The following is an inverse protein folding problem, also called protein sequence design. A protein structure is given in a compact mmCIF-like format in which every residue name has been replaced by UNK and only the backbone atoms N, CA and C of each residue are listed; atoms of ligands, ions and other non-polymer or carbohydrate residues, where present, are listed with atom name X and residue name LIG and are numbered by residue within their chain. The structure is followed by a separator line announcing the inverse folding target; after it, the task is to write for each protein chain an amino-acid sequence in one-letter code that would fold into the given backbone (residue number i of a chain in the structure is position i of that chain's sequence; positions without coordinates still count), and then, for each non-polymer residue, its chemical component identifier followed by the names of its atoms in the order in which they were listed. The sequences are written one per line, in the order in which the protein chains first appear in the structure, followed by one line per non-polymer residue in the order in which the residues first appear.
data_IF_025597740880
#
_entry.id   IF_025597740880
#
_cell.length_a   1.000
_cell.length_b   1.000
_cell.length_c   1.000
_cell.angle_alpha   90.00
_cell.angle_beta   90.00
_cell.angle_gamma   90.00
#
_symmetry.space_group_name_H-M   'P 1'
#
loop_
_entity.id
_entity.type
_entity.pdbx_description
1 polymer ?
#
# COMPACT_ATOMS: atom_id res chain seq x y z
N UNK A 1 18.58 8.33 5.23
CA UNK A 1 17.75 8.13 5.78
C UNK A 1 16.75 7.67 4.71
N UNK A 2 15.86 6.30 5.11
CA UNK A 2 15.01 5.74 4.19
C UNK A 2 13.51 6.36 4.46
N UNK A 3 13.51 7.79 3.43
CA UNK A 3 12.34 8.31 3.29
C UNK A 3 10.78 7.91 3.03
N UNK A 4 10.74 6.69 2.40
CA UNK A 4 10.16 5.94 2.18
C UNK A 4 9.48 5.03 3.59
N UNK A 5 9.67 5.23 4.71
CA UNK A 5 9.42 4.31 6.28
C UNK A 5 10.12 2.83 5.70
N UNK A 6 9.29 1.85 6.48
CA UNK A 6 9.78 0.56 6.42
C UNK A 6 8.32 -0.38 5.40
N UNK A 7 8.37 -1.34 5.48
CA UNK A 7 7.57 -2.27 4.83
C UNK A 7 6.50 -2.40 5.78
N UNK A 8 6.39 -2.43 7.14
CA UNK A 8 5.24 -2.09 8.01
C UNK A 8 3.76 -1.09 7.63
N UNK A 9 4.91 0.16 7.17
CA UNK A 9 3.49 1.24 7.15
C UNK A 9 3.25 0.78 5.39
N UNK A 10 3.79 0.65 4.22
CA UNK A 10 3.32 -0.40 3.07
C UNK A 10 1.77 -1.17 3.69
N UNK A 11 2.56 -2.03 4.46
CA UNK A 11 1.40 -2.95 5.00
C UNK A 11 0.31 -2.56 5.69
N UNK A 12 0.63 -1.28 6.50
CA UNK A 12 -0.80 -0.54 7.20
C UNK A 12 -1.46 0.25 5.63
N UNK A 13 -1.19 0.25 4.88
CA UNK A 13 -1.90 1.49 3.98
C UNK A 13 -2.58 0.18 2.92
N UNK A 14 -1.54 -0.71 2.18
CA UNK A 14 -1.82 -1.41 1.39
C UNK A 14 -2.66 -2.88 1.62
N UNK A 15 -3.01 -3.33 3.02
CA UNK A 15 -3.10 -4.32 3.77
C UNK A 15 -2.56 -5.34 2.87
N UNK A 16 -2.99 -5.87 1.53
CA UNK A 16 -1.72 -6.59 0.89
C UNK A 16 -0.87 -6.47 -0.19
N UNK A 17 -0.41 -6.97 -0.77
CA UNK A 17 0.74 -6.30 -1.88
C UNK A 17 0.52 -7.54 -3.02
N UNK A 18 0.53 -6.72 -4.68
CA UNK A 18 0.62 -7.83 -5.27
C UNK A 18 1.43 -9.08 -5.79
N UNK A 19 1.25 -10.21 -6.10
CA UNK A 19 1.96 -11.22 -6.35
C UNK A 19 3.52 -10.47 -7.28
N UNK A 20 3.58 -9.64 -8.39
CA UNK A 20 4.54 -9.49 -8.71
C UNK A 20 5.49 -8.26 -7.98
N UNK A 21 4.43 -7.42 -7.06
CA UNK A 21 5.44 -6.59 -6.08
C UNK A 21 5.70 -7.37 -4.78
N UNK A 22 5.57 -8.31 -4.42
CA UNK A 22 6.08 -9.37 -3.71
C UNK A 22 7.18 -9.60 -4.14
N UNK A 23 7.19 -10.53 -5.49
CA UNK A 23 8.57 -10.70 -6.05
C UNK A 23 9.94 -10.06 -5.83
N UNK A 24 9.17 -8.86 -5.96
CA UNK A 24 10.81 -7.59 -6.35
C UNK A 24 11.17 -7.30 -5.00
N UNK A 25 10.31 -6.99 -3.48
CA UNK A 25 10.86 -6.90 -2.56
C UNK A 25 10.75 -8.13 -1.47
N UNK A 26 10.40 -9.33 -2.06
CA UNK A 26 10.93 -10.55 -1.64
C UNK A 26 12.58 -11.32 -2.20
N UNK A 27 12.20 -10.68 -3.10
CA UNK A 27 14.02 -11.03 -3.66
C UNK A 27 14.89 -10.13 -3.28
N UNK A 28 14.80 -9.03 -3.40
CA UNK A 28 16.31 -8.09 -2.43
C UNK A 28 16.22 -8.19 -0.97
N UNK A 29 15.21 -8.85 -0.12
CA UNK A 29 15.31 -9.04 1.13
C UNK A 29 16.19 -10.51 1.50
N UNK A 30 15.66 -11.01 0.71
CA UNK A 30 16.84 -12.18 1.05
C UNK A 30 18.23 -12.03 0.13
N UNK A 31 18.34 -11.37 -0.96
CA UNK A 31 20.14 -10.64 -0.97
C UNK A 31 20.49 -10.44 0.00
N UNK A 32 19.78 -9.29 0.66
CA UNK A 32 20.14 -8.61 1.73
C UNK A 32 20.45 -9.82 3.44
N UNK A 33 19.80 -11.10 3.15
CA UNK A 33 19.78 -12.11 4.40
C UNK A 33 20.90 -12.87 3.91
N UNK A 34 20.86 -12.86 2.88
CA UNK A 34 22.12 -13.88 2.25
C UNK A 34 23.99 -13.22 2.12
N UNK A 35 23.78 -11.66 2.53
CA UNK A 35 24.28 -11.40 3.00
C UNK A 35 25.24 -11.32 3.86
N UNK A 36 24.12 -10.84 5.18
CA UNK A 36 24.07 -11.17 7.03
C UNK A 36 24.90 -12.52 6.75
N UNK A 37 23.80 -13.42 6.43
CA UNK A 37 24.50 -14.65 6.56
C UNK A 37 25.75 -15.14 5.94
N UNK A 38 26.54 -14.71 4.94
CA UNK A 38 27.54 -15.03 4.03
C UNK A 38 28.71 -13.88 5.21
N UNK A 39 28.48 -12.95 6.15
CA UNK A 39 28.93 -12.47 7.28
C UNK A 39 29.39 -13.12 8.47
N UNK A 40 28.33 -14.12 8.90
CA UNK A 40 28.10 -14.95 9.65
C UNK A 40 27.89 -14.21 10.58
N UNK A 41 26.21 -13.32 10.45
CA UNK A 41 25.82 -12.37 10.61
C UNK A 41 24.45 -13.26 11.00
N UNK A 42 23.59 -13.29 12.31
CA UNK A 42 22.15 -12.87 12.44
C UNK A 42 21.53 -12.10 12.61
N UNK A 43 20.16 -11.49 12.31
CA UNK A 43 19.57 -10.60 12.39
C UNK A 43 18.77 -10.80 13.74
N UNK A 44 18.12 -12.20 13.62
CA UNK A 44 17.39 -12.22 14.97
C UNK A 44 15.96 -11.54 15.28
N UNK A 45 15.69 -10.09 14.49
CA UNK A 45 14.58 -9.49 14.65
C UNK A 45 13.68 -9.11 13.56
N UNK A 46 13.93 -9.81 11.97
CA UNK A 46 13.50 -9.84 11.32
C UNK A 46 11.67 -10.04 10.82
N UNK A 47 11.48 -8.47 10.95
CA UNK A 47 9.86 -7.98 10.94
C UNK A 47 9.65 -6.72 9.75
N UNK A 48 8.67 -6.31 9.43
CA UNK A 48 7.99 -5.35 7.79
C UNK A 48 8.73 -4.18 8.99
N UNK A 49 8.50 -3.62 10.21
CA UNK A 49 9.17 -2.47 10.39
C UNK A 49 10.76 -2.45 10.39
N UNK A 50 11.60 -3.73 10.55
CA UNK A 50 12.85 -3.54 9.85
C UNK A 50 13.09 -3.36 8.84
N UNK A 51 12.82 -3.73 7.57
CA UNK A 51 12.75 -3.72 6.47
C UNK A 51 12.37 -2.45 5.35
N UNK A 52 13.45 -1.50 5.38
CA UNK A 52 13.11 -0.32 5.33
C UNK A 52 13.47 -0.39 3.87
N UNK A 53 12.54 1.13 3.28
CA UNK A 53 12.60 1.33 1.34
C UNK A 53 12.68 3.18 1.32
N UNK A 54 14.05 2.65 0.53
CA UNK A 54 14.60 4.23 0.30
C UNK A 54 13.46 4.81 -0.77
N UNK A 55 13.93 5.74 -1.49
CA UNK A 55 12.65 6.89 -2.74
C UNK A 55 12.77 6.17 -3.86
N UNK A 56 13.42 4.95 -3.98
CA UNK A 56 13.21 4.67 -5.73
C UNK A 56 12.58 2.85 -4.71
N UNK A 57 11.91 2.53 -3.80
CA UNK A 57 11.27 1.80 -3.51
C UNK A 57 12.65 0.18 -2.84
N UNK A 58 14.00 0.47 -2.92
CA UNK A 58 14.35 -0.76 -2.51
C UNK A 58 14.68 -0.89 -1.18
N UNK A 59 14.87 -2.29 -0.78
CA UNK A 59 15.00 -2.53 0.52
C UNK A 59 16.28 -2.22 1.30
N UNK A 60 15.95 -2.01 1.77
CA UNK A 60 17.24 -1.73 3.12
C UNK A 60 17.04 -2.70 4.04
N UNK A 61 17.89 -3.49 4.53
CA UNK A 61 17.80 -4.10 6.26
C UNK A 61 17.98 -3.37 7.40
N UNK A 62 17.59 -3.05 8.14
CA UNK A 62 17.67 -1.99 9.22
C UNK A 62 17.79 -2.68 11.11
N UNK A 63 18.13 -2.12 12.00
CA UNK A 63 17.74 -2.56 13.21
C UNK A 63 18.70 -3.69 13.56
N UNK A 64 20.09 -3.19 13.98
CA UNK A 64 20.70 -4.43 14.08
C UNK A 64 21.19 -4.88 15.83
N UNK A 65 20.39 -4.21 16.18
CA UNK A 65 20.41 -3.88 18.25
C UNK A 65 20.07 -5.32 18.88
N UNK A 66 19.54 -6.13 17.79
CA UNK A 66 19.46 -7.52 18.35
C UNK A 66 20.62 -8.53 17.31
N UNK A 67 20.77 -7.87 16.30
CA UNK A 67 21.76 -8.75 15.64
C UNK A 67 22.83 -9.27 16.59
N UNK A 68 23.49 -10.77 15.91
CA UNK A 68 24.54 -11.34 17.07
C UNK A 68 25.77 -11.79 15.76
N UNK A 69 27.01 -12.29 15.73
CA UNK A 69 27.71 -13.31 15.33
C UNK A 69 28.35 -14.51 15.67
N UNK A 70 27.65 -15.26 15.16
CA UNK A 70 27.74 -16.44 14.90
C UNK A 70 28.96 -17.20 15.67
N UNK A 71 29.26 -16.81 17.10
CA UNK A 71 30.80 -17.35 17.71
C UNK A 71 30.04 -18.67 18.34
N UNK A 72 30.93 -20.05 18.55
CA UNK A 72 30.58 -21.10 19.09
C UNK A 72 30.49 -21.24 20.65
N UNK A 73 30.67 -19.99 21.00
CA UNK A 73 30.87 -20.03 22.42
C UNK A 73 30.48 -19.08 23.68
N UNK A 74 29.07 -18.41 23.15
CA UNK A 74 28.51 -17.31 23.98
C UNK A 74 27.29 -17.38 23.71
N UNK A 75 26.63 -18.44 23.14
CA UNK A 75 25.28 -18.57 22.47
C UNK A 75 23.59 -18.78 23.76
N UNK A 76 24.14 -18.56 24.73
CA UNK A 76 23.23 -18.64 25.98
C UNK A 76 22.60 -17.14 26.58
N UNK A 77 22.85 -16.32 26.13
CA UNK A 77 22.82 -15.02 26.94
C UNK A 77 22.00 -13.65 25.57
N UNK A 78 20.40 -14.22 25.63
CA UNK A 78 19.84 -13.47 25.54
C UNK A 78 18.30 -14.12 24.97
N UNK A 79 17.27 -14.11 25.77
CA UNK A 79 16.36 -15.46 26.08
C UNK A 79 15.39 -14.74 25.38
N UNK A 80 14.34 -13.40 25.58
CA UNK A 80 13.01 -13.18 25.06
C UNK A 80 13.07 -11.99 24.44
N UNK A 81 13.69 -11.55 22.93
CA UNK A 81 14.24 -10.18 22.03
C UNK A 81 13.44 -10.26 21.29
N UNK A 82 13.00 -9.79 20.46
CA UNK A 82 11.96 -9.57 19.30
C UNK A 82 10.32 -10.06 18.94
N UNK A 83 10.07 -8.82 17.88
CA UNK A 83 7.96 -9.30 18.28
C UNK A 83 7.90 -10.82 18.03
N UNK A 84 6.98 -11.05 18.53
CA UNK A 84 6.43 -12.22 19.21
C UNK A 84 5.98 -12.76 17.36
N UNK A 85 4.91 -12.04 16.35
CA UNK A 85 4.29 -12.92 15.55
C UNK A 85 5.23 -13.26 14.73
N UNK A 86 7.03 -12.76 14.85
CA UNK A 86 7.69 -13.13 13.66
C UNK A 86 8.59 -14.25 14.23
N UNK A 87 8.58 -14.49 15.22
CA UNK A 87 9.83 -15.16 15.96
C UNK A 87 9.86 -16.74 15.66
N UNK A 88 10.89 -17.60 15.86
CA UNK A 88 11.05 -18.89 15.27
C UNK A 88 10.68 -19.56 16.51
N UNK A 89 9.77 -20.93 16.46
CA UNK A 89 9.69 -21.97 17.97
C UNK A 89 10.83 -22.14 18.41
N UNK A 90 11.85 -22.37 17.79
CA UNK A 90 13.28 -22.93 18.33
C UNK A 90 13.63 -21.40 19.70
N UNK A 91 13.51 -20.54 19.25
CA UNK A 91 13.94 -19.24 19.72
C UNK A 91 12.49 -19.80 21.40
N UNK A 92 11.39 -20.10 21.61
CA UNK A 92 10.36 -20.10 22.29
C UNK A 92 11.18 -21.32 23.42
N UNK A 93 11.69 -22.39 22.73
CA UNK A 93 12.10 -23.31 22.87
C UNK A 93 13.49 -23.84 23.68
N UNK A 94 14.12 -22.27 23.75
CA UNK A 94 15.78 -22.08 24.49
C UNK A 94 16.66 -23.18 23.41
N UNK A 95 16.11 -23.80 21.98
CA UNK A 95 17.06 -24.69 21.49
C UNK A 95 18.20 -24.40 20.71
N UNK A 96 18.46 -22.59 21.13
CA UNK A 96 19.61 -21.92 20.49
C UNK A 96 19.33 -21.12 19.07
N UNK A 97 19.50 -19.86 19.06
CA UNK A 97 19.92 -19.36 17.82
C UNK A 97 20.59 -19.72 16.51
N UNK A 98 19.95 -19.13 15.50
CA UNK A 98 20.37 -20.02 14.07
C UNK A 98 20.09 -19.26 12.85
N UNK A 99 20.61 -18.92 11.65
CA UNK A 99 20.35 -18.75 10.32
C UNK A 99 18.96 -19.08 10.06
N UNK A 100 18.63 -20.08 10.73
CA UNK A 100 17.05 -20.83 10.08
C UNK A 100 15.68 -19.79 11.06
N UNK A 101 16.33 -19.29 11.82
CA UNK A 101 15.35 -18.39 12.74
C UNK A 101 14.95 -17.08 11.65
N UNK A 102 16.23 -16.92 11.13
CA UNK A 102 15.85 -15.66 10.09
C UNK A 102 14.97 -16.06 8.83
N UNK A 103 15.39 -17.28 8.77
CA UNK A 103 14.19 -17.89 7.49
C UNK A 103 12.86 -18.23 7.98
N UNK A 104 12.75 -18.25 9.47
CA UNK A 104 11.25 -18.41 9.78
C UNK A 104 10.26 -16.81 9.80
N UNK A 105 11.75 -15.85 10.41
CA UNK A 105 10.96 -15.09 9.98
C UNK A 105 10.68 -14.16 8.93
N UNK A 106 11.67 -14.18 7.41
CA UNK A 106 11.41 -14.54 6.20
C UNK A 106 10.20 -14.88 5.93
N UNK A 107 9.22 -15.99 6.08
CA UNK A 107 8.41 -16.52 6.06
C UNK A 107 7.19 -15.71 6.57
N UNK A 108 7.02 -15.22 7.24
CA UNK A 108 6.28 -14.43 8.23
C UNK A 108 6.21 -13.51 7.47
N UNK A 109 6.67 -13.02 7.29
CA UNK A 109 6.94 -11.57 6.21
C UNK A 109 6.35 -11.48 5.33
N UNK A 110 6.79 -12.77 4.35
CA UNK A 110 6.05 -13.25 2.89
C UNK A 110 4.21 -13.31 3.26
N UNK A 111 4.56 -14.35 4.12
CA UNK A 111 3.10 -14.39 4.67
C UNK A 111 1.83 -12.82 4.52
N UNK A 112 2.88 -12.04 6.30
CA UNK A 112 2.01 -10.92 6.17
C UNK A 112 1.55 -10.33 4.92
N UNK A 113 2.81 -9.92 4.11
CA UNK A 113 2.55 -9.20 2.75
C UNK A 113 1.74 -9.69 1.62
N UNK A 114 1.68 -11.13 1.25
CA UNK A 114 0.29 -11.47 0.63
C UNK A 114 -1.15 -12.07 1.51
N UNK A 115 -0.89 -12.17 2.33
CA UNK A 115 -1.95 -12.43 3.22
C UNK A 115 -2.55 -11.30 3.98
N UNK A 116 -2.05 -10.33 4.09
CA UNK A 116 -3.09 -9.17 4.73
C UNK A 116 -3.12 -8.86 6.67
N UNK A 117 -2.11 -10.39 7.43
CA UNK A 117 -2.09 -10.44 8.24
C UNK A 117 -1.15 -11.45 8.69
N UNK A 118 -0.53 -11.18 9.77
CA UNK A 118 0.68 -12.40 10.33
C UNK A 118 -0.11 -13.72 10.26
N UNK A 119 1.04 -14.74 10.17
CA UNK A 119 0.20 -16.41 10.00
C UNK A 119 -0.28 -16.82 11.63
N UNK A 120 0.45 -16.32 12.46
CA UNK A 120 0.06 -16.90 14.09
C UNK A 120 -0.60 -15.88 15.13
N UNK A 121 -1.31 -14.72 14.14
CA UNK A 121 -1.82 -13.90 14.90
C UNK A 121 -2.89 -14.11 15.59
N UNK A 122 -2.54 -13.57 16.91
CA UNK A 122 -4.15 -13.83 17.85
C UNK A 122 -4.27 -13.15 19.44
N UNK A 123 -4.78 -12.57 19.35
CA UNK A 123 -5.60 -11.48 20.82
C UNK A 123 -4.14 -11.61 22.02
N UNK A 124 -3.95 -12.31 21.97
CA UNK A 124 -2.89 -12.38 23.03
C UNK A 124 -1.74 -13.28 22.53
N UNK A 125 -0.63 -12.84 23.35
CA UNK A 125 1.04 -13.39 23.31
C UNK A 125 0.84 -14.80 23.48
N UNK A 126 0.20 -15.67 24.67
CA UNK A 126 0.54 -16.70 25.03
C UNK A 126 -0.25 -17.25 23.49
N UNK A 127 -1.54 -16.84 22.77
CA UNK A 127 -2.38 -17.59 22.35
C UNK A 127 -0.91 -17.45 20.98
N UNK A 128 -0.34 -16.51 20.42
CA UNK A 128 0.77 -16.29 19.51
C UNK A 128 2.15 -17.55 19.62
N UNK A 129 2.02 -17.72 21.06
CA UNK A 129 3.39 -19.08 21.18
C UNK A 129 2.48 -19.67 21.01
N UNK A 130 1.66 -20.37 21.37
CA UNK A 130 0.62 -21.61 21.24
C UNK A 130 0.54 -22.02 19.85
N UNK A 131 -0.05 -20.83 18.87
CA UNK A 131 0.02 -20.91 17.82
C UNK A 131 1.43 -21.32 16.62
N UNK A 132 2.23 -20.32 17.41
CA UNK A 132 3.88 -20.87 16.34
C UNK A 132 4.28 -22.00 17.10
N UNK A 133 4.22 -22.83 18.56
CA UNK A 133 4.50 -23.91 18.98
C UNK A 133 3.66 -25.38 17.71
N UNK A 134 2.65 -24.77 18.06
CA UNK A 134 2.11 -26.20 16.76
C UNK A 134 2.07 -25.78 15.24
N UNK A 135 2.55 -25.15 14.80
CA UNK A 135 2.91 -24.26 13.55
C UNK A 135 1.19 -24.33 12.87
N UNK A 136 0.39 -23.70 14.06
CA UNK A 136 -1.07 -23.67 13.43
C UNK A 136 -1.45 -22.12 12.77
N UNK A 137 -1.50 -22.47 11.47
CA UNK A 137 -1.85 -21.51 10.36
C UNK A 137 -2.27 -21.49 9.37
N UNK A 138 -2.69 -20.91 8.39
CA UNK A 138 -3.27 -21.35 7.01
C UNK A 138 -3.56 -20.42 5.77
N UNK A 139 -2.96 -21.43 4.81
CA UNK A 139 -2.63 -20.46 3.65
C UNK A 139 -4.02 -20.53 2.64
N UNK A 140 -4.38 -19.24 2.59
CA UNK A 140 -5.64 -19.05 1.98
C UNK A 140 -5.51 -19.90 0.47
N UNK A 141 -6.27 -20.55 0.01
CA UNK A 141 -6.41 -21.51 -1.25
C UNK A 141 -6.42 -20.54 -2.70
N UNK A 142 -6.54 -19.13 -2.77
CA UNK A 142 -6.74 -17.83 -3.46
C UNK A 142 -5.42 -17.56 -3.63
N UNK A 143 -4.29 -17.84 -2.81
CA UNK A 143 -2.82 -17.35 -2.62
C UNK A 143 -2.35 -18.36 -4.12
N UNK A 144 -1.54 -17.37 -4.99
CA UNK A 144 -0.75 -17.94 -5.98
C UNK A 144 0.13 -19.20 -5.49
N UNK A 145 -0.24 -20.53 -5.73
CA UNK A 145 0.53 -21.48 -5.43
C UNK A 145 2.54 -21.63 -5.80
N UNK A 146 3.16 -21.00 -5.79
CA UNK A 146 4.43 -21.03 -5.85
C UNK A 146 4.42 -20.14 -4.92
N UNK A 147 3.68 -19.41 -4.48
CA UNK A 147 3.87 -18.21 -3.44
C UNK A 147 3.75 -19.12 -1.85
N UNK A 148 2.42 -20.04 -1.71
CA UNK A 148 2.14 -20.72 -1.01
C UNK A 148 3.21 -21.50 -0.42
N UNK A 149 3.78 -22.08 -1.60
CA UNK A 149 4.41 -23.46 -1.94
C UNK A 149 6.35 -22.74 -1.28
N UNK A 150 6.56 -21.62 -0.98
CA UNK A 150 7.44 -21.06 -0.56
C UNK A 150 7.37 -21.23 0.83
N UNK A 151 6.27 -20.03 1.40
CA UNK A 151 5.88 -19.83 2.47
C UNK A 151 5.87 -21.32 3.19
N UNK A 152 5.21 -22.06 2.90
CA UNK A 152 5.49 -23.51 3.59
C UNK A 152 6.85 -24.04 3.51
N UNK A 153 7.63 -23.78 3.07
CA UNK A 153 8.92 -23.97 2.90
C UNK A 153 9.82 -23.12 4.06
N UNK A 154 9.37 -22.04 4.10
CA UNK A 154 10.29 -21.14 5.75
C UNK A 154 9.53 -21.60 7.04
N UNK A 155 8.09 -21.98 6.82
CA UNK A 155 7.12 -21.78 8.03
C UNK A 155 7.37 -23.20 8.15
N UNK A 156 8.51 -23.96 8.39
CA UNK A 156 8.48 -25.58 9.11
C UNK A 156 8.93 -25.71 10.72
N UNK A 157 8.17 -26.46 11.66
CA UNK A 157 8.29 -26.80 13.10
C UNK A 157 10.26 -26.50 13.22
N UNK A 158 10.76 -27.69 12.33
CA UNK A 158 12.14 -27.89 12.51
C UNK A 158 12.53 -27.41 11.68
N UNK A 159 13.58 -26.38 12.63
CA UNK A 159 14.53 -25.63 12.01
C UNK A 159 15.57 -26.43 10.74
N UNK A 160 15.91 -27.53 10.80
CA UNK A 160 16.70 -28.69 9.74
C UNK A 160 15.81 -28.64 8.36
N UNK A 161 15.00 -28.52 8.65
CA UNK A 161 13.56 -28.73 7.45
C UNK A 161 13.53 -27.27 6.66
N UNK A 162 14.08 -26.32 6.84
CA UNK A 162 14.06 -25.01 6.59
C UNK A 162 15.19 -25.10 5.64
N UNK A 163 14.87 -24.50 4.16
CA UNK A 163 16.38 -24.48 3.22
C UNK A 163 17.49 -23.23 3.51
N UNK A 164 18.55 -23.33 3.16
CA UNK A 164 19.15 -21.98 3.16
C UNK A 164 18.40 -20.63 2.80
N UNK A 165 18.94 -19.57 2.35
CA UNK A 165 18.32 -18.19 1.53
C UNK A 165 19.10 -18.47 0.22
N UNK A 166 20.06 -19.33 0.05
CA UNK A 166 20.76 -19.30 -1.26
C UNK A 166 19.65 -20.61 -2.28
N UNK A 167 19.33 -21.49 -1.51
CA UNK A 167 18.04 -21.95 -2.11
C UNK A 167 16.73 -21.71 -1.99
N UNK A 168 16.38 -20.72 -1.62
CA UNK A 168 15.06 -20.00 -1.55
C UNK A 168 15.53 -18.84 -2.58
N UNK A 169 15.83 -18.36 -2.67
CA UNK A 169 16.43 -17.46 -4.24
C UNK A 169 16.39 -18.28 -5.66
N UNK A 170 16.24 -19.90 -5.32
CA UNK A 170 16.42 -20.41 -6.49
C UNK A 170 14.91 -21.25 -7.10
N UNK A 171 13.99 -20.30 -5.70
CA UNK A 171 12.53 -21.29 -5.77
C UNK A 171 11.31 -20.68 -6.79
N UNK A 172 10.80 -21.62 -7.15
CA UNK A 172 10.02 -20.93 -8.39
C UNK A 172 9.28 -19.84 -8.34
N UNK A 173 8.78 -19.30 -7.25
CA UNK A 173 8.18 -18.25 -6.85
C UNK A 173 8.94 -17.36 -7.65
N UNK A 174 10.42 -16.92 -7.13
CA UNK A 174 11.11 -15.78 -7.89
C UNK A 174 11.85 -16.09 -8.95
N UNK A 175 11.90 -17.40 -9.78
CA UNK A 175 12.65 -17.28 -11.12
C UNK A 175 11.13 -17.71 -11.97
N UNK A 176 10.20 -18.22 -11.98
CA UNK A 176 9.43 -18.67 -12.48
C UNK A 176 8.06 -17.08 -12.38
N UNK A 177 7.74 -16.37 -13.17
CA UNK A 177 6.75 -15.42 -13.32
C UNK A 177 7.31 -13.54 -13.35
N UNK A 178 6.47 -12.74 -13.28
CA UNK A 178 7.05 -11.21 -13.59
C UNK A 178 7.23 -10.74 -12.11
N UNK A 179 8.53 -10.44 -12.13
CA UNK A 179 9.31 -9.37 -11.53
C UNK A 179 10.07 -8.01 -12.02
N UNK A 180 9.19 -6.88 -11.74
CA UNK A 180 9.57 -5.66 -12.12
C UNK A 180 10.79 -5.63 -12.15
N UNK A 181 11.14 -4.81 -12.02
CA UNK A 181 12.94 -4.22 -12.48
C UNK A 181 12.97 -3.02 -11.41
N UNK A 182 11.76 -2.30 -11.25
CA UNK A 182 11.77 -0.96 -10.60
C UNK A 182 9.75 -1.43 -10.10
N UNK A 183 9.40 -0.27 -9.25
CA UNK A 183 8.39 -0.15 -8.45
C UNK A 183 8.03 1.20 -8.75
N UNK A 184 6.94 1.68 -9.06
CA UNK A 184 6.55 3.25 -8.37
C UNK A 184 6.23 3.80 -7.04
N UNK A 185 6.83 4.71 -6.81
CA UNK A 185 6.70 5.29 -5.45
C UNK A 185 4.87 5.05 -4.78
N UNK A 186 4.09 5.54 -6.00
CA UNK A 186 2.53 4.71 -5.52
C UNK A 186 2.44 3.55 -5.44
N UNK A 187 2.95 2.62 -5.48
CA UNK A 187 2.72 1.19 -4.56
C UNK A 187 3.31 1.24 -3.37
N UNK A 188 3.44 2.23 -2.64
CA UNK A 188 3.13 2.50 -1.46
C UNK A 188 1.88 2.60 -0.98
N UNK A 189 1.00 2.79 -1.80
CA UNK A 189 -0.73 3.64 -1.26
C UNK A 189 -1.64 2.95 -1.99
N UNK A 190 -1.40 2.05 -3.46
CA UNK A 190 -2.27 1.79 -4.39
C UNK A 190 -1.62 0.53 -5.05
N UNK A 191 -2.47 -0.14 -5.85
CA UNK A 191 -1.93 -1.30 -6.20
C UNK A 191 -1.45 -1.05 -7.30
N UNK A 192 -0.05 -1.43 -8.34
CA UNK A 192 0.18 -1.46 -9.78
C UNK A 192 -0.64 -2.24 -11.06
N UNK A 193 -0.75 -1.32 -11.63
CA UNK A 193 -1.16 -2.39 -12.80
C UNK A 193 -0.59 -3.60 -13.50
N UNK A 194 -1.23 -4.87 -13.28
CA UNK A 194 -0.72 -5.89 -13.84
C UNK A 194 -1.08 -6.36 -15.21
N UNK A 195 -2.87 -5.87 -15.39
CA UNK A 195 -3.22 -5.97 -16.67
C UNK A 195 -2.65 -5.50 -17.91
N UNK A 196 -1.90 -4.62 -17.70
CA UNK A 196 -1.09 -4.33 -19.23
C UNK A 196 0.56 -4.34 -19.15
N UNK A 197 1.08 -5.44 -18.32
CA UNK A 197 2.16 -5.43 -18.59
C UNK A 197 2.70 -6.80 -19.12
N UNK A 198 2.80 -6.32 -20.68
CA UNK A 198 3.40 -7.27 -21.58
C UNK A 198 5.15 -7.31 -21.65
N UNK A 199 5.56 -6.20 -20.49
CA UNK A 199 6.88 -5.82 -20.52
C UNK A 199 7.94 -7.12 -19.87
N UNK A 200 8.89 -7.48 -21.02
CA UNK A 200 9.82 -8.40 -20.69
C UNK A 200 9.80 -9.54 -19.98
N UNK A 201 9.19 -10.75 -20.64
CA UNK A 201 9.69 -12.24 -19.96
C UNK A 201 11.39 -12.06 -20.82
N UNK A 202 11.94 -11.52 -19.84
CA UNK A 202 13.32 -12.50 -19.87
C UNK A 202 13.44 -13.55 -19.29
N UNK A 203 12.84 -14.43 -20.02
CA UNK A 203 12.87 -16.35 -20.13
C UNK A 203 14.20 -16.34 -19.84
N UNK A 204 14.65 -16.40 -18.70
CA UNK A 204 16.02 -17.48 -18.22
C UNK A 204 15.44 -18.91 -18.31
N UNK A 205 15.35 -19.19 -19.50
CA UNK A 205 15.51 -20.81 -20.05
C UNK A 205 16.58 -20.97 -19.47
N UNK A 206 17.17 -22.34 -19.21
CA UNK A 206 18.34 -22.73 -18.56
C UNK A 206 19.17 -23.05 -20.39
N UNK A 207 20.55 -23.27 -20.69
CA UNK A 207 20.99 -23.66 -21.90
C UNK A 207 20.42 -25.34 -22.54
N UNK A 208 19.68 -25.42 -23.13
CA UNK A 208 19.48 -26.68 -23.82
C UNK A 208 20.55 -27.11 -24.21
N UNK A 209 20.73 -28.31 -23.26
CA UNK A 209 21.61 -29.04 -23.85
C UNK A 209 21.18 -30.29 -25.40
N UNK A 210 22.21 -30.26 -26.50
CA UNK A 210 21.49 -30.41 -27.57
C UNK A 210 21.46 -31.97 -27.20
N UNK A 211 20.74 -32.76 -27.30
CA UNK A 211 20.73 -34.12 -27.71
C UNK A 211 19.02 -34.42 -28.72
N UNK A 212 19.39 -34.82 -30.17
CA UNK A 212 19.04 -35.13 -31.38
C UNK A 212 17.63 -35.91 -31.20
N UNK A 213 16.53 -36.02 -31.53
CA UNK A 213 16.10 -37.37 -32.35
C UNK A 213 14.91 -36.53 -32.56
N UNK A 214 14.51 -36.46 -33.66
CA UNK A 214 13.23 -36.45 -34.67
C UNK A 214 12.00 -37.57 -34.14
N UNK A 215 10.92 -37.61 -34.04
CA UNK A 215 9.81 -37.82 -34.96
C UNK A 215 8.65 -37.76 -34.70
N UNK A 216 7.15 -37.88 -35.39
CA UNK A 216 6.34 -37.96 -35.01
C UNK A 216 5.40 -36.87 -34.52
N UNK A 217 4.81 -36.13 -35.72
CA UNK A 217 3.54 -34.98 -35.74
C UNK A 217 2.14 -36.44 -35.29
N UNK A 218 1.50 -35.43 -34.40
CA UNK A 218 0.36 -35.85 -34.07
C UNK A 218 -0.77 -34.72 -33.12
N UNK A 219 -1.97 -34.27 -34.15
CA UNK A 219 -2.49 -33.15 -34.11
C UNK A 219 -3.43 -33.62 -32.72
N UNK A 220 -3.34 -32.39 -31.84
CA UNK A 220 -4.53 -32.40 -30.91
C UNK A 220 -5.46 -31.40 -31.13
N UNK A 221 -6.95 -31.97 -30.81
CA UNK A 221 -8.22 -31.64 -31.37
C UNK A 221 -8.34 -29.68 -30.66
N UNK A 222 -9.27 -28.78 -31.70
CA UNK A 222 -9.70 -27.90 -31.07
C UNK A 222 -10.36 -27.46 -30.33
N UNK A 223 -9.89 -27.14 -28.87
CA UNK A 223 -11.18 -26.59 -28.51
C UNK A 223 -10.55 -24.86 -27.99
N UNK A 224 -12.53 -24.92 -28.17
CA UNK A 224 -12.81 -23.02 -28.09
C UNK A 224 -12.33 -22.65 -26.70
N UNK A 225 -11.97 -21.33 -26.66
CA UNK A 225 -11.22 -20.47 -25.51
C UNK A 225 -12.40 -20.60 -24.23
N UNK A 226 -12.11 -21.10 -23.31
CA UNK A 226 -12.49 -20.84 -22.29
C UNK A 226 -12.00 -19.76 -21.39
N UNK A 227 -12.69 -19.08 -21.27
CA UNK A 227 -12.44 -17.77 -20.60
C UNK A 227 -11.71 -18.18 -18.64
N UNK A 228 -10.54 -17.33 -19.08
CA UNK A 228 -9.90 -18.02 -17.83
C UNK A 228 -9.71 -16.47 -16.81
N UNK A 229 -10.84 -16.63 -16.07
CA UNK A 229 -11.33 -15.48 -14.43
C UNK A 229 -9.32 -15.23 -14.27
N UNK A 230 -8.93 -14.01 -14.22
CA UNK A 230 -7.86 -13.89 -13.30
C UNK A 230 -7.89 -13.81 -12.22
N UNK A 231 -6.99 -14.80 -11.33
CA UNK A 231 -7.23 -15.18 -9.86
C UNK A 231 -6.83 -13.55 -8.89
N UNK A 232 -7.44 -13.10 -7.64
CA UNK A 232 -6.96 -12.92 -6.87
C UNK A 232 -6.54 -11.68 -6.04
N UNK A 233 -7.15 -10.59 -6.69
CA UNK A 233 -7.33 -8.98 -6.19
C UNK A 233 -8.74 -8.97 -5.02
N UNK A 234 -8.30 -8.81 -3.73
CA UNK A 234 -9.16 -8.44 -2.50
C UNK A 234 -9.97 -7.67 -3.30
N UNK A 235 -11.41 -7.63 -3.44
CA UNK A 235 -12.63 -7.17 -3.95
C UNK A 235 -12.56 -5.35 -3.75
N UNK A 236 -12.47 -4.39 -4.75
CA UNK A 236 -11.95 -3.25 -4.76
C UNK A 236 -13.24 -2.63 -3.37
N UNK A 237 -13.09 -2.19 -2.06
CA UNK A 237 -13.84 -2.44 -0.98
C UNK A 237 -15.39 -1.05 -2.16
N UNK A 238 -16.16 -1.56 -1.69
CA UNK A 238 -16.83 -0.28 -2.38
C UNK A 238 -17.29 0.78 -1.63
N UNK A 239 -17.70 1.78 -2.63
CA UNK A 239 -17.48 3.71 -1.55
C UNK A 239 -18.31 2.92 -0.54
N UNK A 240 -18.87 2.69 -0.41
CA UNK A 240 -20.28 2.54 1.05
C UNK A 240 -19.16 2.09 2.06
N UNK A 241 -18.80 0.80 1.75
CA UNK A 241 -17.58 0.19 2.79
C UNK A 241 -16.57 0.89 2.83
N UNK A 242 -16.17 2.32 2.48
CA UNK A 242 -15.35 3.17 2.70
C UNK A 242 -15.34 4.11 3.61
N UNK A 243 -16.57 4.26 3.17
CA UNK A 243 -17.23 5.49 3.98
C UNK A 243 -18.21 4.93 5.57
N UNK A 244 -18.28 3.74 5.51
CA UNK A 244 -18.42 3.17 6.86
C UNK A 244 -17.32 3.08 7.48
N UNK A 245 -16.17 2.72 6.78
CA UNK A 245 -14.97 2.53 7.98
C UNK A 245 -14.24 4.12 8.45
N UNK A 246 -14.26 5.54 7.47
CA UNK A 246 -14.23 6.25 8.32
C UNK A 246 -15.42 6.70 9.30
N UNK A 247 -16.74 6.32 9.15
CA UNK A 247 -17.90 6.64 10.03
C UNK A 247 -17.38 5.85 11.68
N UNK A 248 -17.19 4.61 11.16
CA UNK A 248 -16.51 3.96 12.54
C UNK A 248 -15.03 4.35 13.54
N UNK A 249 -14.38 5.10 12.62
CA UNK A 249 -13.25 5.47 12.36
C UNK A 249 -13.73 6.81 13.76
N UNK A 250 -14.17 7.54 12.91
CA UNK A 250 -14.63 9.04 13.60
C UNK A 250 -15.99 8.67 14.62
N UNK A 251 -16.16 7.55 14.69
CA UNK A 251 -17.10 6.70 16.16
C UNK A 251 -16.74 7.01 17.16
N UNK A 252 -15.68 5.99 16.94
CA UNK A 252 -14.76 5.10 17.78
C UNK A 252 -13.82 6.33 18.89
N UNK A 253 -13.14 7.34 17.50
CA UNK A 253 -13.08 8.61 18.49
C UNK A 253 -13.25 9.42 18.65
N UNK A 254 -14.67 10.08 18.13
CA UNK A 254 -15.48 11.39 19.11
C UNK A 254 -16.73 10.35 19.86
N UNK A 255 -16.26 9.07 20.25
CA UNK A 255 -17.57 8.58 21.41
C UNK A 255 -18.20 9.36 22.42
N UNK A 256 -18.82 8.32 22.67
CA UNK A 256 -19.26 8.79 24.54
C UNK A 256 -18.04 9.43 25.46
N UNK A 257 -16.77 8.86 25.08
CA UNK A 257 -16.07 9.30 26.38
C UNK A 257 -14.73 10.34 25.75
N UNK A 258 -15.22 10.79 24.40
CA UNK A 258 -14.95 12.08 23.50
C UNK A 258 -15.35 13.52 24.30
N UNK A 259 -16.59 13.21 25.29
CA UNK A 259 -17.05 14.40 25.97
C UNK A 259 -15.77 14.62 27.08
N UNK A 260 -15.00 13.81 27.62
CA UNK A 260 -14.24 13.96 28.15
C UNK A 260 -12.60 14.48 27.83
N UNK A 261 -12.99 14.52 26.28
CA UNK A 261 -11.61 15.02 25.71
C UNK A 261 -11.67 16.27 26.02
N UNK A 262 -11.15 17.80 26.96
CA UNK A 262 -10.47 18.50 27.10
C UNK A 262 -10.48 19.09 26.08
N UNK A 263 -10.47 20.33 25.64
CA UNK A 263 -10.21 20.78 24.69
C UNK A 263 -8.71 21.13 25.64
N UNK A 264 -7.55 20.93 25.15
CA UNK A 264 -6.39 20.93 26.10
C UNK A 264 -5.33 21.96 25.41
N UNK A 265 -5.89 22.65 24.08
CA UNK A 265 -4.94 23.52 23.70
C UNK A 265 -5.60 24.54 22.66
N UNK A 266 -4.99 25.83 22.53
CA UNK A 266 -5.38 27.06 21.65
C UNK A 266 -5.24 26.65 20.23
N UNK A 267 -3.76 25.71 20.28
CA UNK A 267 -3.42 25.12 18.82
C UNK A 267 -2.31 23.87 19.17
N UNK A 268 -2.46 22.70 18.35
CA UNK A 268 -2.44 21.89 18.52
C UNK A 268 -0.82 21.60 17.97
N UNK A 269 0.44 21.63 19.04
CA UNK A 269 1.72 21.61 18.49
C UNK A 269 2.18 21.66 17.88
N UNK A 270 3.32 21.29 17.18
CA UNK A 270 3.72 21.09 15.99
C UNK A 270 4.45 19.77 16.02
N UNK A 271 4.76 19.70 16.98
CA UNK A 271 5.58 18.47 18.08
C UNK A 271 4.67 17.32 17.55
N UNK A 272 2.98 17.80 18.06
CA UNK A 272 2.34 16.29 17.81
C UNK A 272 2.15 15.93 16.57
N UNK A 273 2.34 16.86 15.49
CA UNK A 273 2.16 16.32 14.30
C UNK A 273 3.24 14.90 13.46
N UNK A 274 2.76 14.34 12.61
CA UNK A 274 3.51 13.26 12.14
C UNK A 274 3.55 13.22 10.53
N UNK A 275 4.26 14.19 10.40
CA UNK A 275 4.85 14.56 8.96
C UNK A 275 5.07 13.05 7.73
N UNK A 276 5.25 12.39 8.23
CA UNK A 276 5.62 10.77 7.94
C UNK A 276 4.22 10.29 7.56
N UNK A 277 3.21 10.54 8.22
CA UNK A 277 1.65 10.32 8.31
C UNK A 277 0.86 10.89 7.22
N UNK A 278 1.58 12.08 6.32
CA UNK A 278 1.08 12.84 5.53
C UNK A 278 0.06 12.05 4.11
N UNK A 279 -1.13 12.70 3.90
CA UNK A 279 -1.60 11.76 2.67
C UNK A 279 -0.65 12.26 1.44
N UNK A 280 -0.01 11.29 0.19
CA UNK A 280 0.51 11.51 -0.49
C UNK A 280 -0.49 12.55 -1.89
N UNK A 281 -1.66 11.95 -1.94
CA UNK A 281 -2.20 12.38 -2.79
C UNK A 281 -3.73 13.02 -2.27
N UNK A 282 -4.25 14.51 -2.90
CA UNK A 282 -5.06 15.03 -2.03
C UNK A 282 -5.69 15.94 -3.49
N UNK A 283 -6.68 16.40 -3.36
CA UNK A 283 -7.14 17.25 -4.30
C UNK A 283 -6.44 18.93 -4.05
N UNK A 284 -5.66 19.59 -4.53
CA UNK A 284 -4.74 20.63 -4.59
C UNK A 284 -5.87 21.99 -4.99
N UNK A 285 -6.45 21.77 -6.21
CA UNK A 285 -7.28 22.82 -6.46
C UNK A 285 -8.61 22.24 -7.26
N UNK A 286 -9.36 22.91 -7.53
CA UNK A 286 -10.74 22.33 -8.31
C UNK A 286 -11.35 23.65 -8.69
N UNK A 287 -12.16 23.19 -9.50
CA UNK A 287 -13.50 23.95 -10.45
C UNK A 287 -14.50 23.43 -10.82
N UNK A 288 -15.64 23.68 -10.56
CA UNK A 288 -16.95 22.89 -10.94
C UNK A 288 -17.98 23.82 -11.95
N UNK A 289 -18.26 23.76 -13.41
CA UNK A 289 -18.95 24.41 -14.26
C UNK A 289 -19.82 23.48 -14.78
N UNK A 290 -20.66 23.97 -15.42
CA UNK A 290 -21.67 22.98 -16.17
C UNK A 290 -21.05 21.76 -16.74
N UNK A 291 -19.76 21.61 -17.18
CA UNK A 291 -19.07 20.17 -17.69
C UNK A 291 -19.01 19.29 -16.86
N UNK A 292 -18.97 19.80 -15.93
CA UNK A 292 -18.11 18.47 -14.51
C UNK A 292 -17.59 19.75 -13.60
N UNK A 293 -16.60 18.41 -12.52
CA UNK A 293 -16.05 19.00 -11.58
C UNK A 293 -14.90 18.38 -11.69
N UNK A 294 -13.88 19.82 -12.56
CA UNK A 294 -12.27 19.74 -12.61
C UNK A 294 -11.57 19.10 -11.65
N UNK A 295 -10.52 18.99 -11.18
CA UNK A 295 -9.87 19.08 -10.18
C UNK A 295 -7.91 18.36 -10.70
N UNK A 296 -7.31 19.15 -9.52
CA UNK A 296 -5.96 19.50 -10.31
C UNK A 296 -5.41 18.78 -8.48
N UNK A 297 -4.67 17.21 -8.83
CA UNK A 297 -4.15 16.47 -7.56
C UNK A 297 -3.08 17.22 -6.98
N UNK A 298 -2.09 16.92 -6.15
CA UNK A 298 -0.69 17.54 -5.78
C UNK A 298 0.46 16.91 -6.33
N UNK A 299 -0.27 15.97 -7.27
CA UNK A 299 0.77 15.23 -8.13
C UNK A 299 1.05 15.73 -9.33
N UNK A 300 0.40 16.65 -9.77
CA UNK A 300 0.07 17.53 -10.77
C UNK A 300 -0.28 16.55 -11.84
N UNK A 301 -1.79 15.74 -11.41
CA UNK A 301 -2.85 14.68 -12.62
C UNK A 301 -3.71 15.77 -12.16
N UNK A 302 -4.74 15.87 -13.58
CA UNK A 302 -5.84 17.06 -13.78
C UNK A 302 -6.94 15.81 -13.99
N UNK A 303 -8.01 15.52 -13.52
CA UNK A 303 -9.15 14.94 -13.75
C UNK A 303 -10.53 15.74 -13.84
N UNK A 304 -11.33 15.16 -14.21
CA UNK A 304 -12.63 15.20 -14.77
C UNK A 304 -13.50 14.60 -14.15
N UNK A 305 -14.34 14.84 -13.56
CA UNK A 305 -15.82 13.88 -12.92
C UNK A 305 -17.04 14.27 -13.60
N UNK A 306 -17.84 13.57 -14.54
CA UNK A 306 -18.42 14.42 -15.49
C UNK A 306 -19.52 14.03 -14.53
N UNK A 307 -21.32 14.34 -14.83
CA UNK A 307 -22.58 14.46 -14.58
C UNK A 307 -23.16 13.16 -14.07
N UNK A 308 -22.35 12.12 -15.42
CA UNK A 308 -22.97 10.87 -15.64
C UNK A 308 -21.86 10.12 -15.03
N UNK A 309 -21.07 10.33 -14.10
CA UNK A 309 -20.35 9.59 -12.76
C UNK A 309 -18.52 9.03 -13.97
N UNK A 310 -18.86 9.08 -14.94
CA UNK A 310 -17.75 9.23 -15.76
C UNK A 310 -16.64 9.79 -15.23
N UNK A 311 -15.33 9.08 -15.40
CA UNK A 311 -14.20 10.27 -15.05
C UNK A 311 -12.97 10.28 -15.96
N UNK A 312 -12.41 11.35 -16.68
CA UNK A 312 -10.95 11.21 -17.08
C UNK A 312 -10.14 12.25 -16.27
N UNK A 313 -8.89 11.21 -16.29
CA UNK A 313 -7.66 11.88 -15.47
C UNK A 313 -6.32 11.86 -16.51
N UNK A 314 -6.01 13.27 -16.68
CA UNK A 314 -4.51 13.03 -17.49
C UNK A 314 -3.73 13.05 -16.75
N UNK A 315 -2.66 12.77 -16.86
CA UNK A 315 -1.15 12.31 -15.99
C UNK A 315 -0.28 13.48 -16.28
N UNK A 316 0.43 13.80 -15.34
CA UNK A 316 1.61 15.02 -15.07
C UNK A 316 2.19 15.07 -16.43
N UNK A 317 2.52 14.18 -17.23
CA UNK A 317 3.08 13.38 -18.21
C UNK A 317 2.48 14.65 -19.54
N UNK A 318 0.90 15.08 -19.59
CA UNK A 318 0.42 15.53 -20.15
C UNK A 318 -0.16 14.90 -21.97
N UNK A 319 0.17 13.26 -21.45
CA UNK A 319 -0.03 12.86 -22.61
C UNK A 319 -0.96 11.31 -22.66
N UNK A 320 -0.79 11.05 -21.41
CA UNK A 320 -1.67 9.85 -20.94
C UNK A 320 -2.89 10.20 -20.62
N UNK A 321 -3.84 9.62 -20.46
CA UNK A 321 -5.46 9.51 -20.14
C UNK A 321 -5.93 8.58 -19.44
N UNK A 322 -6.36 8.23 -17.98
CA UNK A 322 -7.41 7.41 -17.28
C UNK A 322 -9.03 7.34 -17.64
N UNK A 323 -9.48 6.82 -18.12
CA UNK A 323 -10.30 6.68 -17.91
C UNK A 323 -11.57 5.94 -16.82
N UNK A 324 -12.38 6.38 -16.41
CA UNK A 324 -13.44 5.41 -15.65
C UNK A 324 -14.80 5.60 -16.50
N UNK A 325 -15.38 4.32 -16.41
CA UNK A 325 -16.86 4.21 -16.85
C UNK A 325 -17.95 4.42 -15.72
N UNK A 326 -19.17 4.66 -15.53
CA UNK A 326 -20.45 4.47 -15.41
C UNK A 326 -20.11 2.97 -14.20
N UNK A 327 -19.76 1.96 -14.38
CA UNK A 327 -19.15 0.75 -14.12
C UNK A 327 -18.14 0.65 -12.94
N UNK A 328 -17.95 1.60 -12.69
CA UNK A 328 -15.93 1.80 -12.13
C UNK A 328 -14.75 0.77 -13.26
N UNK A 329 -15.35 0.59 -14.31
CA UNK A 329 -14.09 0.23 -15.69
C UNK A 329 -13.50 0.93 -15.75
N UNK A 330 -11.73 0.51 -15.69
CA UNK A 330 -10.69 1.48 -15.97
C UNK A 330 -10.20 0.95 -17.37
N UNK A 331 -9.81 1.95 -17.93
CA UNK A 331 -9.42 1.93 -19.53
C UNK A 331 -7.97 3.55 -19.85
N UNK A 332 -7.28 2.97 -20.47
CA UNK A 332 -6.21 4.16 -20.54
C UNK A 332 -5.99 4.18 -22.10
N UNK A 333 -5.80 5.50 -22.49
CA UNK A 333 -5.49 5.68 -23.58
C UNK A 333 -4.69 7.39 -23.71
N UNK A 334 -4.24 7.52 -24.89
CA UNK A 334 -3.70 9.26 -24.90
C UNK A 334 -4.53 9.98 -25.25
N UNK A 335 -4.04 11.42 -25.00
CA UNK A 335 -4.55 12.56 -25.87
C UNK A 335 -4.75 12.40 -27.76
N UNK A 336 -3.77 11.39 -27.94
CA UNK A 336 -3.92 11.29 -29.33
C UNK A 336 -5.03 10.12 -30.27
N UNK A 337 -5.45 9.18 -29.29
CA UNK A 337 -5.44 8.20 -29.42
C UNK A 337 -6.33 7.41 -28.18
N UNK A 338 -7.41 7.28 -28.80
CA UNK A 338 -8.99 7.37 -28.08
C UNK A 338 -10.16 7.27 -28.20
N UNK A 339 -11.63 6.15 -28.13
CA UNK A 339 -12.32 5.90 -28.95
C UNK A 339 -13.04 7.24 -28.93
N UNK A 340 -13.61 7.28 -30.38
CA UNK A 340 -14.57 8.37 -31.15
C UNK A 340 -15.63 9.14 -30.17
N UNK A 341 -16.30 7.93 -29.31
CA UNK A 341 -16.80 8.46 -28.09
C UNK A 341 -17.21 9.62 -27.24
N UNK A 342 -15.60 9.34 -27.32
CA UNK A 342 -15.14 10.63 -25.64
C UNK A 342 -14.81 11.41 -26.34
N UNK A 343 -14.70 11.93 -27.24
CA UNK A 343 -13.78 13.16 -28.05
C UNK A 343 -14.55 14.41 -27.52
N UNK A 344 -16.09 14.61 -27.22
CA UNK A 344 -16.83 15.75 -25.94
C UNK A 344 -16.10 15.64 -24.95
N UNK A 345 -15.50 14.66 -24.25
CA UNK A 345 -15.13 14.50 -23.04
C UNK A 345 -13.88 15.00 -22.80
N UNK A 346 -13.06 14.35 -23.90
CA UNK A 346 -11.31 14.71 -23.84
C UNK A 346 -11.61 16.47 -24.38
N UNK A 347 -12.39 16.95 -24.75
CA UNK A 347 -12.31 18.34 -25.12
C UNK A 347 -12.62 19.17 -23.72
N UNK A 348 -13.69 19.11 -22.73
CA UNK A 348 -13.76 19.23 -21.47
C UNK A 348 -12.68 18.79 -20.77
N UNK A 349 -12.05 18.05 -20.43
CA UNK A 349 -10.62 17.39 -19.62
C UNK A 349 -9.55 18.72 -20.39
N UNK A 350 -9.24 18.55 -21.67
CA UNK A 350 -8.31 19.78 -22.44
C UNK A 350 -8.78 20.96 -21.67
N UNK A 351 -9.82 21.48 -21.89
CA UNK A 351 -10.51 22.80 -21.08
C UNK A 351 -10.18 23.19 -19.46
N UNK A 352 -10.58 22.10 -18.87
CA UNK A 352 -10.21 22.39 -17.84
C UNK A 352 -8.91 22.37 -17.35
N UNK A 353 -7.83 21.24 -18.18
CA UNK A 353 -6.56 21.30 -17.57
C UNK A 353 -5.92 22.73 -18.10
N UNK A 354 -6.36 23.44 -19.42
CA UNK A 354 -5.69 24.87 -19.84
C UNK A 354 -6.01 25.78 -18.80
N UNK A 355 -7.75 25.64 -18.12
CA UNK A 355 -8.58 26.60 -16.93
C UNK A 355 -7.39 26.52 -15.84
N UNK A 356 -7.29 25.13 -15.49
CA UNK A 356 -6.55 25.39 -13.86
C UNK A 356 -4.78 25.76 -13.91
N UNK A 357 -4.52 25.43 -14.60
CA UNK A 357 -3.10 25.76 -15.37
C UNK A 357 -2.88 27.48 -15.15
N UNK A 358 -3.86 28.07 -16.24
CA UNK A 358 -3.65 29.39 -16.60
C UNK A 358 -4.57 30.26 -15.68
N UNK A 359 -5.23 29.97 -14.90
CA UNK A 359 -6.13 31.08 -13.89
C UNK A 359 -5.90 30.21 -12.66
N UNK A 360 -5.28 29.22 -11.76
CA UNK A 360 -5.21 28.91 -10.56
C UNK A 360 -3.98 29.26 -10.30
N UNK A 361 -3.27 29.98 -9.69
CA UNK A 361 -1.66 30.30 -9.42
C UNK A 361 -1.42 29.59 -8.89
N UNK A 362 0.36 29.06 -9.41
CA UNK A 362 0.49 27.96 -8.79
C UNK A 362 1.24 28.49 -7.71
N UNK A 363 0.99 28.37 -6.13
CA UNK A 363 1.66 28.75 -5.13
C UNK A 363 2.35 27.48 -4.55
N UNK A 364 3.41 27.78 -4.72
CA UNK A 364 4.85 27.30 -4.00
C UNK A 364 4.84 25.53 -3.29
N UNK A 365 3.86 24.61 -4.12
CA UNK A 365 3.86 23.14 -3.35
C UNK A 365 4.26 22.17 -4.42
N UNK A 366 5.63 22.87 -4.89
CA UNK A 366 6.62 21.88 -6.09
C UNK A 366 8.06 20.93 -4.68
N UNK A 367 7.55 19.93 -4.56
CA UNK A 367 8.72 18.96 -4.31
C UNK A 367 8.49 18.54 -5.97
N UNK A 368 9.70 18.75 -6.33
CA UNK A 368 9.79 18.00 -7.61
C UNK A 368 9.13 16.56 -7.90
N UNK A 369 8.34 16.88 -9.58
CA UNK A 369 7.66 15.97 -9.57
C UNK A 369 8.67 14.99 -10.15
N UNK A 370 8.95 13.76 -9.43
CA UNK A 370 9.34 12.35 -9.97
C UNK A 370 8.54 11.63 -11.05
N UNK A 371 9.31 11.64 -12.44
CA UNK A 371 7.94 11.24 -13.59
C UNK A 371 7.35 10.16 -13.01
N UNK A 372 6.20 10.62 -14.02
CA UNK A 372 4.99 9.45 -13.36
C UNK A 372 5.58 8.33 -14.27
N UNK A 373 5.62 7.06 -13.58
CA UNK A 373 5.50 5.58 -13.89
C UNK A 373 4.63 5.13 -14.40
N UNK A 374 4.71 4.44 -15.73
CA UNK A 374 3.39 3.81 -16.23
C UNK A 374 2.98 2.78 -15.37
N UNK A 375 3.09 2.59 -14.14
CA UNK A 375 2.22 1.30 -13.48
C UNK A 375 1.66 1.57 -12.42
N UNK A 376 1.53 2.83 -12.01
CA UNK A 376 0.77 3.61 -11.12
C UNK A 376 -0.66 3.04 -11.52
N UNK A 377 -1.94 2.54 -10.04
CA UNK A 377 -3.13 3.11 -10.11
C UNK A 377 -3.57 4.31 -9.85
N UNK A 378 -3.49 5.40 -10.96
CA UNK A 378 -3.43 6.70 -9.74
C UNK A 378 -5.06 7.12 -8.95
N UNK A 379 -4.60 7.75 -7.97
CA UNK A 379 -5.70 8.16 -7.39
C UNK A 379 -6.77 8.78 -7.72
N UNK A 380 -8.23 8.94 -8.03
CA UNK A 380 -8.95 9.97 -8.30
C UNK A 380 -10.00 10.38 -7.78
N UNK A 381 -10.98 11.78 -8.00
CA UNK A 381 -11.65 11.92 -7.32
C UNK A 381 -13.06 10.77 -7.59
N UNK A 382 -13.84 10.04 -6.77
CA UNK A 382 -14.65 9.21 -7.17
C UNK A 382 -16.31 9.68 -6.97
N UNK A 383 -16.49 10.58 -5.79
CA UNK A 383 -17.84 11.24 -5.80
C UNK A 383 -17.00 12.54 -4.95
N UNK A 384 -17.86 13.47 -5.46
CA UNK A 384 -17.81 14.66 -4.33
C UNK A 384 -19.77 15.05 -4.14
N UNK A 385 -19.57 15.43 -2.85
CA UNK A 385 -20.55 16.27 -2.33
C UNK A 385 -20.61 17.36 -1.69
N UNK A 386 -21.88 18.16 -1.99
CA UNK A 386 -21.56 19.77 -1.21
C UNK A 386 -22.76 19.89 0.06
N UNK A 387 -21.58 20.45 1.04
CA UNK A 387 -22.87 20.91 1.67
C UNK A 387 -23.00 22.67 1.90
N UNK A 388 -23.97 23.53 3.19
CA UNK A 388 -23.48 24.88 2.93
C UNK A 388 -22.48 25.19 3.62
N UNK A 389 -21.46 24.27 4.33
CA UNK A 389 -20.36 24.37 4.92
C UNK A 389 -19.45 24.32 4.63
N UNK A 390 -19.00 23.50 3.61
CA UNK A 390 -17.59 22.46 2.66
C UNK A 390 -17.81 21.32 1.67
N UNK A 391 -17.52 21.16 0.79
CA UNK A 391 -17.17 20.47 0.05
C UNK A 391 -16.32 18.98 0.07
N UNK A 392 -17.26 18.31 0.74
CA UNK A 392 -16.10 16.41 0.24
C UNK A 392 -16.63 15.82 -0.82
N UNK A 393 -15.03 15.59 -0.92
CA UNK A 393 -14.40 14.74 -2.09
C UNK A 393 -13.72 13.50 -1.34
N UNK A 394 -14.51 12.45 -2.28
CA UNK A 394 -13.65 10.96 -1.83
C UNK A 394 -12.96 10.83 -2.96
N UNK A 395 -12.23 10.06 -2.90
CA UNK A 395 -10.71 9.93 -3.47
C UNK A 395 -11.06 7.90 -3.82
N UNK A 396 -10.89 7.85 -4.30
CA UNK A 396 -11.17 6.07 -4.75
C UNK A 396 -10.14 5.13 -3.81
N UNK A 397 -8.71 5.86 -3.06
CA UNK A 397 -8.55 4.98 -2.50
C UNK A 397 -8.61 4.76 -0.62
N UNK A 398 -10.13 5.61 -1.13
CA UNK A 398 -10.79 5.25 0.92
C UNK A 398 -10.53 6.60 1.16
N UNK A 399 -9.39 7.89 0.81
CA UNK A 399 -9.47 9.21 1.38
C UNK A 399 -10.47 9.68 1.32
N UNK A 400 -10.74 10.68 2.40
CA UNK A 400 -11.60 11.61 2.23
C UNK A 400 -11.36 13.20 3.26
N UNK A 401 -11.33 14.26 1.65
CA UNK A 401 -11.10 15.44 2.03
C UNK A 401 -12.34 16.68 2.02
N UNK A 402 -12.19 17.06 3.32
CA UNK A 402 -13.50 18.14 3.24
C UNK A 402 -12.55 19.49 3.02
N UNK A 403 -13.25 20.46 2.01
CA UNK A 403 -12.84 21.99 1.66
C UNK A 403 -13.64 22.59 2.32
N UNK A 404 -13.52 23.19 3.19
CA UNK A 404 -14.24 24.29 4.29
C UNK A 404 -14.45 25.80 3.19
N UNK A 405 -15.73 26.15 3.46
CA UNK A 405 -15.56 27.86 3.35
C UNK A 405 -14.31 28.57 3.77
N UNK A 406 -14.33 28.28 5.20
CA UNK A 406 -13.22 29.05 6.02
C UNK A 406 -11.84 28.92 5.70
N UNK A 407 -11.31 28.67 3.38
CA UNK A 407 -10.22 28.26 2.99
C UNK A 407 -9.52 27.39 4.53
N UNK A 408 -9.93 26.16 5.11
CA UNK A 408 -9.32 25.15 6.03
C UNK A 408 -9.85 23.80 5.09
N UNK A 409 -9.16 22.64 5.21
CA UNK A 409 -8.83 21.72 4.43
C UNK A 409 -8.94 20.76 5.78
N UNK A 410 -9.72 19.70 5.61
CA UNK A 410 -9.52 18.18 6.25
C UNK A 410 -9.23 17.28 5.46
N UNK A 411 -8.13 16.10 5.76
CA UNK A 411 -8.42 15.35 4.98
C UNK A 411 -7.95 13.99 6.01
N UNK A 412 -8.70 13.08 5.79
CA UNK A 412 -8.88 11.89 6.60
C UNK A 412 -8.71 10.61 5.69
N UNK A 413 -7.54 9.72 6.30
CA UNK A 413 -6.92 8.48 5.76
C UNK A 413 -7.24 7.44 6.66
N UNK A 414 -8.13 6.84 6.14
CA UNK A 414 -8.81 6.18 7.16
C UNK A 414 -7.74 4.58 7.44
N UNK A 415 -6.54 4.24 6.43
CA UNK A 415 -5.35 3.22 6.26
C UNK A 415 -4.36 4.10 7.08
N UNK A 416 -4.42 5.13 6.90
CA UNK A 416 -2.90 5.55 7.82
C UNK A 416 -3.68 5.35 9.58
N UNK A 417 -5.16 5.80 9.50
CA UNK A 417 -5.66 6.01 10.86
C UNK A 417 -5.27 7.59 11.58
N UNK A 418 -5.05 8.73 10.23
CA UNK A 418 -4.52 9.78 10.45
C UNK A 418 -5.21 10.64 9.45
N UNK A 419 -5.32 11.81 10.30
CA UNK A 419 -6.27 13.24 9.73
C UNK A 419 -4.89 14.08 9.62
N UNK A 420 -5.11 15.13 8.51
CA UNK A 420 -4.38 16.27 8.37
C UNK A 420 -5.32 17.12 7.99
N UNK A 421 -4.69 18.42 8.46
CA UNK A 421 -5.23 19.75 8.38
C UNK A 421 -4.51 20.56 7.60
N UNK A 422 -5.56 21.24 6.70
CA UNK A 422 -4.70 22.57 6.52
C UNK A 422 -5.31 24.14 6.90
N UNK A 423 -4.22 24.71 7.34
CA UNK A 423 -5.03 26.30 8.07
C UNK A 423 -5.01 27.29 6.98
N UNK A 424 -5.73 28.27 7.13
CA UNK A 424 -5.53 29.27 6.51
C UNK A 424 -4.04 30.05 5.96
N UNK A 425 -3.11 29.23 7.00
CA UNK A 425 -1.42 30.01 6.42
C UNK A 425 -1.53 28.93 5.16
N UNK A 426 -1.73 27.59 4.91
CA UNK A 426 -1.63 26.62 4.42
C UNK A 426 -0.47 25.78 4.84
N UNK A 427 -0.39 25.48 5.88
CA UNK A 427 0.67 25.28 6.82
C UNK A 427 -0.65 23.55 6.88
N UNK A 428 0.10 22.69 6.54
CA UNK A 428 -0.39 21.17 6.64
C UNK A 428 0.16 20.46 7.98
N UNK A 429 -0.78 19.99 8.58
CA UNK A 429 -0.08 19.52 10.23
C UNK A 429 -0.94 18.32 10.12
N UNK A 430 -0.33 17.13 10.18
CA UNK A 430 -0.70 15.47 10.24
C UNK A 430 -0.86 14.87 11.80
N UNK A 431 -1.87 14.42 12.44
CA UNK A 431 -1.91 13.84 13.72
C UNK A 431 -2.64 12.20 13.34
N UNK A 432 -1.88 11.31 13.75
CA UNK A 432 -2.19 10.04 13.95
C UNK A 432 -3.89 10.01 14.91
N UNK A 433 -4.65 9.47 14.73
CA UNK A 433 -6.03 9.08 15.55
C UNK A 433 -5.37 8.82 17.25
N UNK A 434 -4.73 7.72 17.18
CA UNK A 434 -4.51 7.51 18.57
C UNK A 434 -3.71 8.45 19.39
N UNK A 435 -2.73 9.60 18.87
CA UNK A 435 -2.50 10.91 19.26
C UNK A 435 -3.44 11.61 19.50
N UNK A 436 -4.11 11.87 18.93
CA UNK A 436 -5.84 12.38 18.96
C UNK A 436 -6.40 12.04 20.37
N UNK A 437 -6.63 10.58 20.25
CA UNK A 437 -7.02 9.92 21.57
C UNK A 437 -6.71 10.21 22.93
N UNK A 438 -5.24 10.39 22.91
CA UNK A 438 -4.50 10.37 23.73
C UNK A 438 -4.29 11.71 24.84
N UNK A 439 -3.67 12.98 23.77
CA UNK A 439 -3.62 14.05 23.69
C UNK A 439 -4.39 15.21 23.73
N UNK A 440 -5.17 14.58 22.79
CA UNK A 440 -7.03 15.47 22.71
C UNK A 440 -6.27 16.36 21.44
N UNK A 441 -7.16 17.64 20.72
CA UNK A 441 -7.10 18.56 19.62
C UNK A 441 -7.50 19.83 20.24
N UNK A 442 -7.13 20.60 19.33
CA UNK A 442 -7.46 22.32 19.41
C UNK A 442 -9.14 21.92 19.36
N UNK A 443 -10.11 23.21 19.32
CA UNK A 443 -11.46 23.13 19.44
C UNK A 443 -11.53 23.08 17.51
N UNK A 444 -10.99 23.30 16.83
CA UNK A 444 -11.43 23.73 15.56
C UNK A 444 -11.06 22.60 14.99
N UNK A 445 -10.20 21.58 15.24
CA UNK A 445 -10.35 20.22 14.71
C UNK A 445 -11.26 19.55 15.19
N UNK A 446 -11.45 19.58 16.31
CA UNK A 446 -12.45 18.38 16.93
C UNK A 446 -13.83 19.32 16.25
N UNK A 447 -14.20 20.35 15.99
CA UNK A 447 -15.43 20.51 15.44
C UNK A 447 -15.49 20.27 13.95
N UNK A 448 -14.30 20.09 13.14
CA UNK A 448 -14.24 19.57 11.64
C UNK A 448 -14.47 18.52 11.76
N UNK A 449 -14.15 18.04 12.84
CA UNK A 449 -13.95 16.04 12.59
C UNK A 449 -15.56 15.79 13.42
N UNK A 450 -16.28 16.61 14.25
CA UNK A 450 -17.74 16.13 14.40
C UNK A 450 -18.31 16.21 13.02
N UNK A 451 -18.47 17.99 12.36
CA UNK A 451 -18.98 18.07 11.58
C UNK A 451 -18.94 16.45 10.45
N UNK A 452 -17.42 16.37 10.03
CA UNK A 452 -17.42 15.43 9.25
C UNK A 452 -18.47 13.90 9.54
N UNK A 453 -18.07 13.99 11.29
CA UNK A 453 -19.19 12.43 11.39
C UNK A 453 -20.59 12.37 11.37
N UNK A 454 -20.80 13.80 11.59
CA UNK A 454 -22.34 14.20 11.54
C UNK A 454 -22.85 14.02 9.81
N UNK A 455 -22.36 14.46 8.50
CA UNK A 455 -22.63 14.48 7.60
C UNK A 455 -22.39 12.57 7.45
N UNK A 456 -21.78 12.18 7.81
CA UNK A 456 -21.28 10.81 7.21
C UNK A 456 -22.49 9.95 7.86
N UNK A 457 -23.25 10.30 9.16
CA UNK A 457 -23.91 9.90 9.55
C UNK A 457 -25.46 10.01 9.13
N UNK A 458 -26.12 11.17 8.60
CA UNK A 458 -26.85 11.71 8.11
C UNK A 458 -27.20 11.60 6.93
N UNK A 459 -26.97 10.29 6.20
CA UNK A 459 -27.00 9.54 4.67
C UNK A 459 -26.57 10.59 3.85
N UNK A 460 -25.86 11.61 3.94
CA UNK A 460 -25.94 12.61 3.07
C UNK A 460 -23.97 12.19 2.16
N UNK A 461 -23.82 11.25 2.60
CA UNK A 461 -22.44 10.77 2.04
C UNK A 461 -22.53 9.95 0.86
#
# INVERSE_FOLDING_TARGET
MCKCRSMLELHIRRNTITVPESRYFIHQIFLGVRYLHSKRIIHRDLKPGNIFLDHDLQVKIGDFGLATRFNYDDDRRQRYCGTPNYMAPEILTLEGHSYKADIWSLGCIMYTLLVGKPPFDASTVEGIYSRIKHCDYTIPSSLHQHAASLISLQLQLSPRRRPSVDKLLKHEFLICGNKPTSLPLSCLYTAPRTDHLGWFTTYLLPPRESSASANAVEEAPKNEPTQAETPGVEPIKTQEQNINEIRCLLTLLLGEDFKKLKYRYDSLPDELSDPEAHPLVWVSRWVEDSNGFGYHLCDDNIGVLFPDNTKLIIMANGLNVHYVDQQDHESYMTITQYPQELEEKMEKLIYFKKYMTDNLKTTADTDPVKESDAMARLPYVRQVFKTPQAIFIYLNNGTLQLNFNTHTKLIICPKMKAVTQMDMGRIFRTFRLGTIDEHGCDLKLFCNLKYALEQLIGGLA
#
